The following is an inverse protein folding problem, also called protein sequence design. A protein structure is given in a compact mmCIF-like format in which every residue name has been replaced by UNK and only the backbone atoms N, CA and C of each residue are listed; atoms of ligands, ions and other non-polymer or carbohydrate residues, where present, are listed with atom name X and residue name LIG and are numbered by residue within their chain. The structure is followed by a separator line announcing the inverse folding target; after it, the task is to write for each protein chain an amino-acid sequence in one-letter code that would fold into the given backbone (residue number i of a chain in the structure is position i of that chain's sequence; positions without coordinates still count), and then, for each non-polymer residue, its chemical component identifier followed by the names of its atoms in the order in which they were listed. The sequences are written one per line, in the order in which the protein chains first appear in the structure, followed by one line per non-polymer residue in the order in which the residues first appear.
data_IF_132143898269
#
_entry.id   IF_132143898269
#
_cell.length_a   1.000
_cell.length_b   1.000
_cell.length_c   1.000
_cell.angle_alpha   90.00
_cell.angle_beta   90.00
_cell.angle_gamma   90.00
#
_symmetry.space_group_name_H-M   'P 1'
#
loop_
_entity.id
_entity.type
_entity.pdbx_description
1 polymer ?
#
# COMPACT_ATOMS: atom_id res chain seq x y z
N UNK A 1 63.80 8.42 -112.99
CA UNK A 1 63.73 7.18 -111.90
C UNK A 1 64.13 7.52 -110.70
N UNK A 2 65.82 7.56 -110.93
CA UNK A 2 65.97 8.16 -109.05
C UNK A 2 65.21 9.31 -108.34
N UNK A 3 64.77 10.39 -109.28
CA UNK A 3 64.43 11.35 -108.42
C UNK A 3 62.88 11.21 -108.25
N UNK A 4 62.11 9.95 -108.76
CA UNK A 4 60.91 9.95 -108.66
C UNK A 4 60.73 8.81 -107.65
N UNK A 5 61.72 8.17 -107.26
CA UNK A 5 62.37 7.41 -105.69
C UNK A 5 62.33 8.19 -104.97
N UNK A 6 63.12 9.66 -104.76
CA UNK A 6 62.89 9.97 -104.01
C UNK A 6 62.26 11.44 -103.22
N UNK A 7 61.37 11.48 -104.21
CA UNK A 7 59.94 12.45 -103.64
C UNK A 7 58.85 11.33 -103.14
N UNK A 8 59.25 9.91 -103.83
CA UNK A 8 58.41 9.10 -102.54
C UNK A 8 58.60 8.71 -101.16
N UNK A 9 60.01 8.73 -100.93
CA UNK A 9 60.64 9.32 -99.61
C UNK A 9 60.20 9.82 -98.93
N UNK A 10 60.76 11.13 -99.53
CA UNK A 10 59.93 12.33 -98.83
C UNK A 10 58.69 12.58 -98.38
N UNK A 11 57.86 12.23 -99.39
CA UNK A 11 56.52 12.23 -98.86
C UNK A 11 56.00 11.06 -97.91
N UNK A 12 57.06 10.10 -97.97
CA UNK A 12 56.48 9.30 -96.71
C UNK A 12 57.02 9.51 -95.44
N UNK A 13 58.18 10.29 -95.42
CA UNK A 13 58.97 10.66 -94.29
C UNK A 13 58.38 12.10 -93.65
N UNK A 14 57.68 12.78 -94.92
CA UNK A 14 56.66 13.64 -94.61
C UNK A 14 55.22 13.23 -93.42
N UNK A 15 54.77 12.10 -93.90
CA UNK A 15 53.32 11.46 -93.39
C UNK A 15 53.75 10.73 -91.97
N UNK A 16 55.03 10.09 -92.05
CA UNK A 16 55.80 9.98 -90.55
C UNK A 16 55.65 11.22 -89.81
N UNK A 17 56.43 12.29 -90.17
CA UNK A 17 56.53 13.68 -89.56
C UNK A 17 55.04 14.36 -89.06
N UNK A 18 54.03 13.86 -89.71
CA UNK A 18 52.81 14.41 -89.55
C UNK A 18 52.07 13.88 -88.68
N UNK A 19 52.54 12.59 -88.55
CA UNK A 19 51.58 11.43 -87.48
C UNK A 19 52.34 11.93 -86.06
N UNK A 20 53.82 11.86 -86.35
CA UNK A 20 54.68 11.83 -84.79
C UNK A 20 53.96 13.33 -84.27
N UNK A 21 54.11 14.37 -84.87
CA UNK A 21 53.45 16.03 -84.46
C UNK A 21 52.16 15.54 -84.18
N UNK A 22 51.22 14.96 -84.52
CA UNK A 22 49.97 14.70 -83.96
C UNK A 22 49.71 13.91 -82.67
N UNK A 23 50.42 13.09 -82.90
CA UNK A 23 51.11 12.60 -81.53
C UNK A 23 51.76 13.04 -80.42
N UNK A 24 52.31 13.58 -80.33
CA UNK A 24 53.17 14.90 -80.00
C UNK A 24 52.43 16.00 -79.42
N UNK A 25 51.43 16.58 -79.63
CA UNK A 25 50.43 17.25 -79.74
C UNK A 25 49.37 16.49 -78.77
N UNK A 26 48.83 15.30 -78.99
CA UNK A 26 48.03 14.28 -78.21
C UNK A 26 48.91 14.64 -77.19
N UNK A 27 49.89 13.71 -77.22
CA UNK A 27 50.34 13.69 -75.42
C UNK A 27 51.07 15.31 -74.78
N UNK A 28 51.03 16.06 -75.14
CA UNK A 28 50.69 17.85 -74.70
C UNK A 28 49.73 18.27 -74.07
N UNK A 29 48.45 17.73 -75.10
CA UNK A 29 47.57 18.01 -73.95
C UNK A 29 46.85 17.07 -73.13
N UNK A 30 47.50 16.05 -73.12
CA UNK A 30 47.26 14.34 -71.89
C UNK A 30 48.42 15.46 -70.58
N UNK A 31 49.30 15.69 -70.60
CA UNK A 31 49.96 16.02 -70.22
C UNK A 31 49.66 18.15 -69.40
N UNK A 32 49.34 18.41 -70.15
CA UNK A 32 47.90 20.00 -69.81
C UNK A 32 46.79 19.26 -68.84
N UNK A 33 46.70 18.59 -69.21
CA UNK A 33 45.11 17.85 -68.17
C UNK A 33 45.83 17.21 -66.87
N UNK A 34 47.11 16.32 -66.94
CA UNK A 34 47.07 15.51 -66.04
C UNK A 34 48.05 16.60 -64.97
N UNK A 35 48.37 17.66 -65.34
CA UNK A 35 49.19 18.66 -64.49
C UNK A 35 47.79 19.47 -64.05
N UNK A 36 46.94 19.89 -64.90
CA UNK A 36 45.46 20.61 -63.74
C UNK A 36 45.15 19.75 -62.82
N UNK A 37 44.65 18.35 -62.72
CA UNK A 37 44.30 17.72 -62.43
C UNK A 37 45.23 17.60 -61.14
N UNK A 38 46.58 17.14 -61.18
CA UNK A 38 47.39 17.62 -59.57
C UNK A 38 47.44 18.64 -59.21
N UNK A 39 47.16 19.87 -59.65
CA UNK A 39 47.07 20.99 -59.25
C UNK A 39 45.80 21.00 -58.32
N UNK A 40 44.66 20.69 -59.13
CA UNK A 40 43.16 20.14 -58.53
C UNK A 40 43.59 19.03 -56.80
N UNK A 41 44.07 18.08 -57.25
CA UNK A 41 44.28 17.14 -55.83
C UNK A 41 45.35 17.54 -54.77
N UNK A 42 46.56 18.71 -55.31
CA UNK A 42 46.86 19.28 -54.11
C UNK A 42 46.00 20.12 -53.38
N UNK A 43 45.70 21.11 -53.89
CA UNK A 43 44.48 22.00 -53.30
C UNK A 43 43.57 21.06 -52.09
N UNK A 44 43.10 20.47 -52.77
CA UNK A 44 42.05 19.39 -52.06
C UNK A 44 42.75 18.59 -50.89
N UNK A 45 43.95 18.48 -51.19
CA UNK A 45 44.90 17.42 -50.03
C UNK A 45 44.96 18.85 -48.63
N UNK A 46 45.84 19.59 -49.57
CA UNK A 46 45.90 20.73 -48.17
C UNK A 46 44.93 21.42 -47.43
N UNK A 47 43.09 21.47 -48.18
CA UNK A 47 41.84 21.75 -47.52
C UNK A 47 41.69 20.68 -46.33
N UNK A 48 41.84 19.38 -46.58
CA UNK A 48 41.49 18.40 -45.67
C UNK A 48 43.09 17.95 -44.86
N UNK A 49 44.22 18.43 -44.58
CA UNK A 49 45.19 18.00 -44.19
C UNK A 49 45.24 18.18 -42.36
N UNK A 50 44.54 18.87 -42.38
CA UNK A 50 43.81 19.60 -40.42
C UNK A 50 42.43 19.03 -39.98
N UNK A 51 41.73 18.67 -41.02
CA UNK A 51 40.38 17.75 -40.37
C UNK A 51 40.45 16.44 -39.52
N UNK A 52 41.83 15.72 -39.90
CA UNK A 52 42.17 14.19 -38.80
C UNK A 52 42.04 14.62 -37.33
N UNK A 53 42.66 16.09 -37.43
CA UNK A 53 43.43 16.68 -36.08
C UNK A 53 41.83 17.31 -35.16
N UNK A 54 41.24 17.78 -36.30
CA UNK A 54 40.29 18.47 -35.53
C UNK A 54 39.05 17.03 -34.91
N UNK A 55 39.16 15.69 -35.85
CA UNK A 55 38.47 14.81 -35.82
C UNK A 55 38.93 14.08 -33.88
N UNK A 56 40.35 14.02 -34.34
CA UNK A 56 40.67 13.50 -33.42
C UNK A 56 40.47 14.27 -31.71
N UNK A 57 40.03 15.48 -31.82
CA UNK A 57 39.86 16.41 -30.67
C UNK A 57 38.18 16.38 -29.88
N UNK A 58 37.60 16.63 -31.41
CA UNK A 58 36.42 16.25 -30.91
C UNK A 58 36.04 14.70 -30.71
N UNK A 59 36.66 13.76 -30.78
CA UNK A 59 36.68 12.15 -30.00
C UNK A 59 36.85 12.18 -28.96
N UNK A 60 37.92 12.68 -28.34
CA UNK A 60 38.24 13.35 -26.99
C UNK A 60 36.99 14.10 -26.16
N UNK A 61 36.95 14.73 -26.71
CA UNK A 61 35.80 15.73 -26.47
C UNK A 61 34.37 14.88 -26.06
N UNK A 62 33.82 14.52 -26.78
CA UNK A 62 32.90 13.12 -26.71
C UNK A 62 33.30 12.02 -25.68
N UNK A 63 33.98 11.53 -25.32
CA UNK A 63 34.22 10.67 -24.45
C UNK A 63 34.26 11.32 -22.94
N UNK A 64 34.97 12.91 -22.97
CA UNK A 64 35.04 13.22 -21.96
C UNK A 64 33.56 13.77 -21.31
N UNK A 65 32.41 13.75 -22.62
CA UNK A 65 31.34 14.34 -22.30
C UNK A 65 30.26 12.86 -21.81
N UNK A 66 30.92 11.98 -22.27
CA UNK A 66 30.13 10.57 -21.83
C UNK A 66 30.21 10.39 -20.69
N UNK A 67 31.88 10.24 -20.13
CA UNK A 67 32.13 9.91 -18.47
C UNK A 67 31.39 11.19 -17.75
N UNK A 68 31.50 12.12 -17.83
CA UNK A 68 30.42 13.40 -17.35
C UNK A 68 29.27 12.71 -17.25
N UNK A 69 28.69 12.71 -18.15
CA UNK A 69 26.98 12.11 -18.47
C UNK A 69 26.85 10.91 -17.22
N UNK A 70 27.99 10.17 -17.34
CA UNK A 70 27.88 8.32 -17.22
C UNK A 70 27.83 9.18 -15.25
N UNK A 71 28.86 9.96 -14.77
CA UNK A 71 28.77 9.90 -13.40
C UNK A 71 27.54 10.88 -13.07
N UNK A 72 26.69 12.00 -13.71
CA UNK A 72 25.97 12.52 -13.28
C UNK A 72 24.52 11.60 -13.31
N UNK A 73 24.48 10.99 -14.58
CA UNK A 73 23.42 9.92 -13.84
C UNK A 73 23.66 9.00 -12.60
N UNK A 74 24.68 8.52 -12.30
CA UNK A 74 25.01 7.63 -11.17
C UNK A 74 24.81 8.92 -9.91
N UNK A 75 25.25 10.25 -9.99
CA UNK A 75 24.71 11.12 -8.76
C UNK A 75 23.54 11.63 -8.94
N UNK A 76 22.37 11.52 -10.01
CA UNK A 76 20.83 11.58 -10.16
C UNK A 76 20.49 10.25 -9.44
N UNK A 77 21.17 9.02 -9.69
CA UNK A 77 20.43 7.64 -8.81
C UNK A 77 20.30 7.79 -7.53
N UNK A 78 21.73 8.51 -7.18
CA UNK A 78 21.79 8.24 -5.53
C UNK A 78 20.77 9.40 -4.85
N UNK A 79 20.75 10.69 -5.91
CA UNK A 79 19.76 11.79 -5.34
C UNK A 79 18.00 10.97 -4.95
N UNK A 80 17.68 10.02 -6.19
CA UNK A 80 16.38 9.46 -6.14
C UNK A 80 16.46 8.73 -4.96
N UNK A 81 17.73 7.76 -4.87
CA UNK A 81 17.48 6.96 -3.59
C UNK A 81 17.28 7.71 -2.33
N UNK A 82 17.85 8.74 -2.34
CA UNK A 82 17.84 9.76 -0.71
C UNK A 82 16.69 10.14 -0.79
N UNK A 83 15.79 10.84 -1.95
CA UNK A 83 14.43 11.45 -2.06
C UNK A 83 13.64 10.27 -1.74
N UNK A 84 13.30 9.27 -1.82
CA UNK A 84 12.94 7.96 -1.84
C UNK A 84 12.52 7.75 -0.01
N UNK A 85 13.79 7.55 0.38
CA UNK A 85 14.29 7.76 1.89
C UNK A 85 13.36 8.66 2.99
N UNK A 86 13.62 9.81 2.21
CA UNK A 86 12.89 10.74 3.10
C UNK A 86 11.84 11.22 3.22
N UNK A 87 10.89 11.10 1.42
CA UNK A 87 9.46 10.20 1.67
C UNK A 87 9.34 9.19 2.70
N UNK A 88 10.07 8.55 3.22
CA UNK A 88 9.53 6.65 3.67
C UNK A 88 9.45 7.56 5.62
N UNK A 89 10.24 8.47 5.46
CA UNK A 89 10.93 9.00 6.92
C UNK A 89 9.72 9.41 7.54
N UNK A 90 9.27 10.53 5.97
CA UNK A 90 8.11 11.69 6.54
C UNK A 90 6.58 10.92 6.62
N UNK A 91 6.77 9.99 6.02
CA UNK A 91 5.22 9.44 6.49
C UNK A 91 5.52 8.38 7.48
N UNK A 92 6.95 7.82 8.16
CA UNK A 92 6.95 7.45 9.44
C UNK A 92 6.50 8.00 10.10
N UNK A 93 7.25 9.45 10.43
CA UNK A 93 6.95 10.70 11.25
C UNK A 93 5.56 10.87 11.04
N UNK A 94 5.05 11.20 10.01
CA UNK A 94 3.20 11.48 10.20
C UNK A 94 2.61 10.25 10.84
N UNK A 95 2.84 9.18 10.52
CA UNK A 95 1.74 7.93 11.77
C UNK A 95 2.44 8.06 12.79
N UNK A 96 3.50 7.92 13.43
CA UNK A 96 4.13 8.33 14.66
C UNK A 96 3.64 9.45 15.37
N UNK A 97 3.61 10.54 14.84
CA UNK A 97 2.78 11.50 15.53
C UNK A 97 1.04 11.55 15.38
N UNK A 98 0.17 10.73 14.52
CA UNK A 98 -0.76 10.40 14.52
C UNK A 98 -1.30 9.26 15.88
N UNK A 99 -0.48 8.57 16.21
CA UNK A 99 -0.34 7.47 17.48
C UNK A 99 0.16 7.75 18.40
N UNK A 100 0.71 8.88 18.99
CA UNK A 100 0.90 9.78 19.80
C UNK A 100 0.08 10.53 19.72
N UNK A 101 -0.63 11.43 19.01
CA UNK A 101 -1.94 12.16 19.36
C UNK A 101 -2.99 11.16 20.13
N UNK A 102 -3.00 9.96 19.65
CA UNK A 102 -4.35 8.89 19.51
C UNK A 102 -3.68 8.53 21.71
N UNK A 103 -2.46 7.81 21.62
CA UNK A 103 -2.13 7.77 23.21
C UNK A 103 -2.64 8.86 23.98
N UNK A 104 -1.88 10.20 23.63
CA UNK A 104 -2.31 11.23 24.57
C UNK A 104 -3.91 11.42 25.08
N UNK A 105 -4.70 11.36 23.82
CA UNK A 105 -6.06 11.28 24.39
C UNK A 105 -6.70 9.97 24.81
N UNK A 106 -5.81 9.06 24.86
CA UNK A 106 -6.33 7.57 25.53
C UNK A 106 -6.17 7.99 26.81
N UNK A 107 -4.89 8.35 27.23
CA UNK A 107 -3.92 8.39 28.81
C UNK A 107 -4.80 9.71 29.21
N UNK A 108 -5.16 10.49 28.31
CA UNK A 108 -6.36 11.57 29.11
C UNK A 108 -7.47 11.18 29.69
N UNK A 109 -8.14 10.36 28.65
CA UNK A 109 -9.70 9.71 29.05
C UNK A 109 -9.44 8.49 30.17
N UNK A 110 -8.42 7.79 30.48
CA UNK A 110 -8.39 6.98 31.17
C UNK A 110 -7.80 7.61 32.53
N UNK A 111 -6.81 8.63 33.06
CA UNK A 111 -7.17 10.03 34.23
C UNK A 111 -8.32 9.69 34.55
N UNK A 112 -9.08 10.52 33.88
CA UNK A 112 -10.27 11.35 33.82
C UNK A 112 -11.32 9.98 34.42
N UNK A 113 -11.44 8.92 33.84
CA UNK A 113 -11.64 7.04 34.41
C UNK A 113 -11.68 7.02 35.67
N UNK A 114 -10.42 7.06 35.91
CA UNK A 114 -9.74 6.82 37.04
C UNK A 114 -10.08 7.70 37.91
N UNK A 115 -10.16 9.28 38.11
CA UNK A 115 -10.39 9.67 38.73
C UNK A 115 -12.29 9.85 39.60
N UNK A 116 -13.31 9.46 38.31
CA UNK A 116 -14.78 8.95 38.43
C UNK A 116 -14.83 7.85 39.44
N UNK A 117 -13.79 7.07 38.96
CA UNK A 117 -13.77 5.66 39.91
C UNK A 117 -13.05 5.86 40.92
N UNK A 118 -12.53 6.47 41.93
CA UNK A 118 -11.66 7.16 43.33
C UNK A 118 -13.11 7.52 43.55
N UNK A 119 -13.54 8.31 43.02
CA UNK A 119 -14.84 9.44 43.79
C UNK A 119 -16.02 8.45 44.21
N UNK A 120 -16.18 7.94 43.31
CA UNK A 120 -17.49 7.09 43.53
C UNK A 120 -16.99 5.65 44.43
N UNK A 121 -15.76 5.77 44.24
CA UNK A 121 -15.05 4.66 45.58
C UNK A 121 -15.46 5.02 46.85
N UNK A 122 -15.24 6.23 47.12
CA UNK A 122 -15.06 7.17 48.47
C UNK A 122 -16.68 7.14 48.48
N UNK A 123 -17.52 7.46 47.40
CA UNK A 123 -18.69 7.39 47.83
C UNK A 123 -19.83 6.01 48.20
N UNK A 124 -19.01 4.95 47.62
CA UNK A 124 -19.75 3.64 48.32
C UNK A 124 -18.94 3.21 49.47
N UNK A 125 -17.74 3.86 50.16
CA UNK A 125 -17.19 3.64 51.35
C UNK A 125 -18.41 4.55 52.31
N UNK A 126 -18.43 5.88 52.23
CA UNK A 126 -19.16 6.33 53.01
C UNK A 126 -20.67 5.81 52.90
N UNK A 127 -21.38 5.53 52.04
CA UNK A 127 -22.36 4.67 52.25
C UNK A 127 -22.52 3.46 53.02
N UNK A 128 -21.67 2.54 52.92
CA UNK A 128 -20.88 1.20 53.70
C UNK A 128 -21.08 1.46 55.39
N UNK A 129 -20.17 2.94 55.25
CA UNK A 129 -20.52 3.38 56.87
C UNK A 129 -21.29 3.78 57.39
N UNK A 130 -22.19 4.59 56.77
CA UNK A 130 -23.64 4.81 57.20
C UNK A 130 -24.59 3.53 57.44
N UNK A 131 -24.32 2.50 56.53
CA UNK A 131 -25.36 1.24 56.95
C UNK A 131 -24.87 0.46 57.70
N UNK A 132 -23.61 0.62 58.53
CA UNK A 132 -22.64 -0.28 59.26
C UNK A 132 -23.49 0.43 60.74
N UNK A 133 -23.38 1.83 60.51
CA UNK A 133 -24.04 2.18 61.67
C UNK A 133 -25.43 2.15 62.20
N UNK A 134 -26.46 2.43 60.91
CA UNK A 134 -27.92 2.29 60.88
C UNK A 134 -28.09 0.42 61.36
N UNK A 135 -27.52 -0.08 61.12
CA UNK A 135 -27.95 -1.82 61.48
C UNK A 135 -27.14 -1.88 62.80
N UNK A 136 -25.81 -1.05 63.24
CA UNK A 136 -25.63 -1.34 64.77
C UNK A 136 -26.96 -0.89 65.57
N UNK A 137 -27.59 0.40 65.54
CA UNK A 137 -28.65 1.19 66.18
C UNK A 137 -29.65 0.14 65.82
N UNK A 138 -30.26 -0.50 64.59
CA UNK A 138 -31.26 -1.01 64.48
C UNK A 138 -31.05 -2.57 65.41
N UNK A 139 -29.49 -3.19 65.90
CA UNK A 139 -29.40 -3.91 66.20
C UNK A 139 -29.63 -3.55 67.81
N UNK A 140 -28.93 -2.87 68.34
CA UNK A 140 -29.42 -2.45 69.66
C UNK A 140 -30.68 -2.23 69.99
N UNK A 141 -31.49 -1.33 69.11
CA UNK A 141 -33.12 -1.58 69.46
C UNK A 141 -33.23 -2.93 69.35
N UNK A 142 -33.48 -3.74 68.78
CA UNK A 142 -34.13 -4.76 68.76
C UNK A 142 -33.58 -6.14 69.99
N UNK A 143 -32.44 -6.24 70.05
CA UNK A 143 -31.54 -6.32 71.75
C UNK A 143 -32.26 -5.24 73.30
N UNK A 144 -32.53 -4.15 73.13
CA UNK A 144 -33.38 -3.59 74.24
C UNK A 144 -35.04 -3.91 73.79
N UNK A 145 -35.31 -4.16 72.74
CA UNK A 145 -36.57 -4.85 72.04
C UNK A 145 -36.91 -6.35 73.52
N UNK A 146 -36.28 -7.05 72.87
CA UNK A 146 -36.24 -8.61 73.38
C UNK A 146 -35.99 -8.58 74.91
N UNK A 147 -34.73 -7.61 75.80
CA UNK A 147 -34.57 -7.22 77.11
C UNK A 147 -36.08 -6.51 77.33
N UNK A 148 -36.88 -5.83 76.75
CA UNK A 148 -37.93 -5.92 77.50
C UNK A 148 -39.22 -7.08 77.53
N UNK A 149 -38.66 -8.05 76.73
CA UNK A 149 -39.70 -9.15 76.91
C UNK A 149 -39.43 -10.17 77.60
N UNK A 150 -37.91 -9.49 78.60
CA UNK A 150 -38.07 -10.99 79.91
C UNK A 150 -38.64 -10.98 81.22
N UNK A 151 -39.80 -10.08 80.64
CA UNK A 151 -40.93 -10.33 81.62
C UNK A 151 -42.19 -11.47 81.62
N UNK A 152 -42.38 -11.44 80.52
CA UNK A 152 -43.35 -12.95 80.06
C UNK A 152 -42.77 -14.46 80.22
N UNK A 153 -42.73 -14.79 81.42
CA UNK A 153 -42.81 -16.29 81.18
C UNK A 153 -43.88 -16.85 80.60
N UNK A 154 -43.45 -17.30 79.46
CA UNK A 154 -44.37 -17.94 78.81
C UNK A 154 -43.64 -19.38 78.12
N UNK A 155 -43.64 -20.75 79.14
CA UNK A 155 -44.32 -22.20 78.45
C UNK A 155 -44.27 -21.63 76.32
N UNK A 156 -43.71 -21.91 75.99
CA UNK A 156 -43.83 -22.46 74.43
C UNK A 156 -42.84 -23.10 74.04
N UNK A 157 -42.96 -24.82 74.66
CA UNK A 157 -43.68 -25.72 73.83
C UNK A 157 -44.28 -26.42 72.83
N UNK A 158 -44.98 -24.98 71.96
CA UNK A 158 -45.41 -24.72 70.90
C UNK A 158 -44.84 -23.90 70.04
N UNK A 159 -44.30 -24.33 69.08
CA UNK A 159 -43.83 -23.53 68.01
C UNK A 159 -45.56 -23.57 66.97
N UNK A 160 -46.00 -22.54 67.42
CA UNK A 160 -47.46 -22.97 66.27
C UNK A 160 -47.11 -23.63 64.87
N UNK A 161 -48.05 -23.98 64.47
CA UNK A 161 -47.58 -25.18 63.15
C UNK A 161 -47.48 -24.20 62.25
N UNK A 162 -47.77 -22.90 61.98
CA UNK A 162 -47.60 -21.88 61.06
C UNK A 162 -46.12 -21.17 61.50
N UNK A 163 -45.74 -21.28 62.32
CA UNK A 163 -44.06 -20.76 62.58
C UNK A 163 -43.12 -22.23 61.67
N UNK A 164 -43.46 -23.30 62.01
CA UNK A 164 -43.04 -24.76 61.30
C UNK A 164 -43.33 -24.95 60.09
N UNK A 165 -44.47 -24.19 59.78
CA UNK A 165 -44.82 -23.96 58.02
C UNK A 165 -43.63 -22.81 57.59
N UNK A 166 -43.85 -21.71 58.03
CA UNK A 166 -42.85 -20.61 57.59
C UNK A 166 -41.40 -20.89 57.60
N UNK A 167 -40.83 -21.88 58.77
CA UNK A 167 -39.55 -22.02 58.62
C UNK A 167 -39.28 -22.98 57.76
N UNK A 168 -39.88 -23.71 57.31
CA UNK A 168 -40.16 -25.06 56.52
C UNK A 168 -40.31 -24.50 55.11
N UNK A 169 -41.20 -23.29 54.38
CA UNK A 169 -41.18 -22.48 53.54
C UNK A 169 -39.89 -21.84 53.43
N UNK A 170 -39.16 -20.83 54.34
CA UNK A 170 -37.93 -20.09 54.19
C UNK A 170 -36.69 -21.32 54.22
N UNK A 171 -36.56 -22.35 54.20
CA UNK A 171 -36.06 -22.95 54.49
C UNK A 171 -36.27 -23.76 52.47
N UNK A 172 -37.24 -23.71 52.44
CA UNK A 172 -37.16 -24.45 50.75
C UNK A 172 -36.77 -23.13 49.84
N UNK A 173 -37.23 -21.91 50.17
CA UNK A 173 -36.95 -20.82 49.19
C UNK A 173 -35.23 -20.43 49.56
N UNK A 174 -34.44 -20.62 50.34
CA UNK A 174 -32.90 -20.60 50.58
C UNK A 174 -32.29 -21.67 49.93
N UNK A 175 -33.11 -23.25 49.78
CA UNK A 175 -32.47 -24.18 49.20
C UNK A 175 -32.41 -23.92 47.40
N UNK A 176 -33.95 -22.98 47.17
CA UNK A 176 -34.27 -23.11 46.04
C UNK A 176 -33.14 -22.17 45.73
N UNK A 177 -33.02 -20.48 46.29
CA UNK A 177 -31.68 -19.93 45.87
C UNK A 177 -30.68 -20.21 45.80
N UNK A 178 -30.41 -21.51 46.77
CA UNK A 178 -28.82 -21.77 46.85
C UNK A 178 -28.43 -22.48 45.79
N UNK A 179 -30.02 -23.50 44.63
CA UNK A 179 -29.46 -24.07 43.52
C UNK A 179 -29.60 -22.67 42.35
N UNK A 180 -29.87 -22.57 42.62
CA UNK A 180 -30.16 -20.93 41.07
C UNK A 180 -28.64 -20.40 41.41
N UNK A 181 -27.85 -20.00 42.42
CA UNK A 181 -26.70 -19.84 42.80
C UNK A 181 -25.58 -20.69 42.15
N UNK A 182 -25.59 -22.06 42.39
CA UNK A 182 -25.11 -23.13 41.91
C UNK A 182 -25.59 -23.27 40.63
N UNK A 183 -26.62 -22.99 39.84
CA UNK A 183 -26.93 -22.97 38.56
C UNK A 183 -26.22 -21.76 37.65
N UNK A 184 -26.18 -20.69 38.21
CA UNK A 184 -25.57 -19.76 37.60
C UNK A 184 -23.86 -19.50 37.95
N UNK A 185 -23.01 -20.00 38.86
CA UNK A 185 -22.15 -20.52 38.94
C UNK A 185 -21.31 -21.03 37.90
N UNK A 186 -22.55 -22.50 37.72
CA UNK A 186 -22.19 -23.49 36.71
C UNK A 186 -21.85 -22.53 35.50
N UNK A 187 -23.23 -21.71 35.12
CA UNK A 187 -23.06 -21.51 33.55
C UNK A 187 -22.07 -20.45 33.56
N UNK A 188 -21.53 -19.44 34.24
CA UNK A 188 -20.54 -18.66 34.55
C UNK A 188 -19.42 -19.37 34.25
N UNK A 189 -19.41 -20.60 34.92
CA UNK A 189 -18.19 -21.14 34.50
C UNK A 189 -18.29 -21.84 32.77
N UNK A 190 -19.43 -22.46 32.87
CA UNK A 190 -19.41 -23.18 31.41
C UNK A 190 -19.05 -22.01 30.33
N UNK A 191 -19.37 -20.75 30.44
CA UNK A 191 -19.26 -19.65 29.63
C UNK A 191 -17.39 -19.25 29.61
N UNK A 192 -17.23 -19.29 31.12
CA UNK A 192 -15.39 -19.26 31.25
C UNK A 192 -14.04 -20.22 30.33
N UNK A 193 -15.08 -21.59 30.40
CA UNK A 193 -14.42 -22.67 29.48
C UNK A 193 -14.33 -22.64 28.14
N UNK A 194 -15.43 -21.73 27.72
CA UNK A 194 -15.22 -21.91 26.04
C UNK A 194 -16.27 -22.48 25.59
N UNK A 195 -16.88 -23.37 26.44
CA UNK A 195 -17.91 -24.59 26.03
C UNK A 195 -19.27 -23.81 25.06
N UNK A 196 -19.15 -23.78 24.16
CA UNK A 196 -20.51 -22.84 23.72
C UNK A 196 -21.62 -24.13 23.36
N UNK A 197 -22.28 -24.70 24.30
CA UNK A 197 -23.16 -25.27 24.12
C UNK A 197 -24.50 -24.37 23.65
N UNK A 198 -24.81 -24.22 22.44
CA UNK A 198 -26.13 -23.30 21.83
C UNK A 198 -27.20 -23.81 21.56
N UNK A 199 -28.42 -24.15 22.13
CA UNK A 199 -29.68 -24.70 21.95
C UNK A 199 -30.15 -23.47 21.84
N UNK A 200 -30.89 -23.70 20.58
CA UNK A 200 -32.24 -22.36 20.30
C UNK A 200 -31.64 -21.52 19.57
N UNK A 201 -30.86 -20.71 18.28
CA UNK A 201 -31.26 -19.63 17.78
C UNK A 201 -31.10 -19.75 16.09
N UNK A 202 -32.16 -20.58 15.63
CA UNK A 202 -32.41 -19.82 13.99
C UNK A 202 -31.35 -19.69 12.87
N UNK A 203 -30.43 -20.34 12.67
CA UNK A 203 -30.38 -19.88 10.69
C UNK A 203 -29.44 -18.51 10.50
N UNK A 204 -28.46 -18.39 10.56
CA UNK A 204 -27.09 -17.79 9.74
C UNK A 204 -26.10 -18.18 10.11
N UNK A 205 -25.79 -18.71 9.37
CA UNK A 205 -24.04 -19.79 9.94
C UNK A 205 -23.25 -18.44 9.02
N UNK A 206 -22.79 -17.26 9.49
CA UNK A 206 -21.81 -16.39 9.24
C UNK A 206 -20.60 -17.65 9.40
N UNK A 207 -20.82 -18.69 8.02
CA UNK A 207 -19.00 -19.09 7.87
C UNK A 207 -18.13 -17.89 7.72
N UNK A 208 -17.38 -18.06 8.80
CA UNK A 208 -16.15 -17.18 8.59
C UNK A 208 -15.48 -17.57 6.93
N UNK A 209 -15.58 -16.74 6.19
CA UNK A 209 -14.99 -16.93 4.54
C UNK A 209 -14.03 -17.16 4.27
N UNK A 210 -12.99 -18.61 4.60
CA UNK A 210 -11.71 -17.95 4.62
C UNK A 210 -11.14 -16.92 3.25
N UNK A 211 -10.49 -16.00 3.69
CA UNK A 211 -9.47 -14.70 2.25
C UNK A 211 -9.87 -15.51 1.63
N UNK A 212 -10.08 -15.03 0.35
CA UNK A 212 -9.94 -15.51 -0.99
C UNK A 212 -8.59 -14.95 -1.21
N UNK A 213 -7.40 -16.13 -1.87
CA UNK A 213 -6.19 -15.51 -2.26
C UNK A 213 -6.33 -15.12 -3.71
N UNK A 214 -5.82 -14.11 -3.74
CA UNK A 214 -5.90 -13.12 -5.22
C UNK A 214 -4.01 -12.75 -5.28
N UNK A 215 -3.62 -13.21 -7.15
CA UNK A 215 -2.66 -13.08 -7.60
C UNK A 215 -2.76 -11.35 -8.48
N UNK A 216 -2.05 -10.50 -8.15
CA UNK A 216 -2.27 -9.14 -8.88
C UNK A 216 -1.56 -9.18 -9.54
N UNK A 217 -0.29 -9.98 -10.40
CA UNK A 217 -0.02 -10.21 -11.31
C UNK A 217 0.02 -11.17 -12.25
N UNK A 218 -1.48 -11.90 -11.95
CA UNK A 218 -2.30 -12.36 -12.88
C UNK A 218 -3.16 -12.31 -13.03
N UNK A 219 -3.94 -11.75 -12.43
CA UNK A 219 -5.49 -11.47 -11.78
C UNK A 219 -6.40 -12.85 -11.57
N UNK A 220 -5.31 -13.75 -11.07
CA UNK A 220 -6.42 -15.47 -10.85
C UNK A 220 -6.46 -15.10 -9.45
N UNK A 221 -7.76 -15.75 -8.77
CA UNK A 221 -8.09 -15.81 -7.62
C UNK A 221 -8.08 -17.12 -7.00
N UNK A 222 -7.77 -17.90 -6.13
CA UNK A 222 -7.33 -18.75 -5.43
C UNK A 222 -6.08 -20.01 -6.22
N UNK A 223 -5.37 -19.30 -6.66
CA UNK A 223 -4.44 -20.26 -7.65
C UNK A 223 -3.14 -20.39 -6.66
N UNK A 224 -2.57 -19.23 -6.43
CA UNK A 224 -1.86 -19.03 -6.06
C UNK A 224 -1.39 -17.23 -5.36
N UNK A 225 -0.33 -17.48 -4.22
CA UNK A 225 -0.50 -16.07 -3.98
C UNK A 225 0.69 -15.39 -4.79
N UNK A 226 0.70 -13.95 -4.49
CA UNK A 226 1.55 -12.98 -5.39
C UNK A 226 3.18 -13.26 -5.64
N UNK A 227 3.37 -13.50 -4.49
CA UNK A 227 4.80 -13.93 -4.50
C UNK A 227 5.27 -15.03 -5.04
N UNK A 228 4.45 -16.26 -5.17
CA UNK A 228 4.66 -17.33 -6.18
C UNK A 228 4.10 -17.69 -7.72
N UNK A 229 3.71 -16.19 -8.18
CA UNK A 229 3.50 -16.46 -9.56
C UNK A 229 4.57 -16.84 -10.54
N UNK A 230 3.91 -18.06 -11.06
CA UNK A 230 5.23 -17.67 -12.10
C UNK A 230 5.55 -17.09 -13.71
N UNK A 231 4.63 -16.01 -13.68
CA UNK A 231 4.79 -14.45 -14.01
C UNK A 231 6.13 -13.60 -13.66
N UNK A 232 6.13 -14.05 -12.24
CA UNK A 232 7.19 -12.62 -11.94
C UNK A 232 8.58 -13.08 -11.97
N UNK A 233 9.07 -14.00 -12.78
CA UNK A 233 10.26 -14.07 -13.74
C UNK A 233 10.70 -14.02 -15.26
N UNK A 234 9.14 -13.86 -15.60
CA UNK A 234 9.18 -13.89 -16.95
C UNK A 234 9.07 -12.10 -17.20
N UNK A 235 10.17 -12.05 -18.30
CA UNK A 235 10.88 -10.83 -18.61
C UNK A 235 9.67 -9.76 -19.65
N UNK A 236 8.78 -10.60 -19.52
CA UNK A 236 7.73 -9.95 -20.51
C UNK A 236 6.68 -9.22 -19.59
N UNK A 237 6.38 -7.68 -19.89
CA UNK A 237 5.48 -6.98 -20.01
C UNK A 237 4.00 -6.90 -19.12
N UNK A 238 3.80 -6.86 -18.21
CA UNK A 238 2.86 -6.98 -17.97
C UNK A 238 1.57 -6.49 -18.84
N UNK A 239 0.47 -7.76 -19.07
CA UNK A 239 -0.75 -7.41 -20.12
C UNK A 239 -1.31 -6.07 -19.53
N UNK A 240 -1.14 -4.86 -20.49
CA UNK A 240 -1.70 -4.00 -19.63
C UNK A 240 -3.15 -4.02 -19.77
N UNK A 241 -3.69 -3.50 -18.64
CA UNK A 241 -5.26 -3.08 -18.13
C UNK A 241 -5.75 -2.53 -19.13
N UNK A 242 -6.86 -3.35 -19.87
CA UNK A 242 -7.69 -2.76 -20.37
C UNK A 242 -8.82 -2.11 -19.63
N UNK A 243 -8.95 -1.50 -18.81
CA UNK A 243 -10.19 -0.57 -17.90
C UNK A 243 -11.04 -0.66 -19.52
N UNK A 244 -12.34 -1.00 -19.02
CA UNK A 244 -13.42 -0.64 -19.32
C UNK A 244 -13.72 0.68 -19.46
N UNK A 245 -13.06 1.57 -18.30
CA UNK A 245 -13.35 3.15 -18.32
C UNK A 245 -12.14 3.80 -18.43
N UNK A 246 -11.57 4.87 -18.61
CA UNK A 246 -10.86 5.85 -19.01
C UNK A 246 -10.67 6.64 -17.32
N UNK A 247 -9.18 6.22 -17.28
CA UNK A 247 -8.74 6.89 -15.46
C UNK A 247 -9.33 8.44 -15.48
N UNK A 248 -9.72 8.29 -14.49
CA UNK A 248 -10.81 9.71 -14.03
C UNK A 248 -12.27 9.69 -14.58
N UNK A 249 -12.47 8.47 -15.04
CA UNK A 249 -14.07 8.45 -15.48
C UNK A 249 -14.56 8.05 -13.63
N UNK A 250 -15.69 8.87 -13.40
CA UNK A 250 -16.61 8.67 -12.34
C UNK A 250 -18.13 8.63 -12.32
N UNK A 251 -18.17 7.26 -11.94
CA UNK A 251 -19.24 6.76 -11.99
C UNK A 251 -20.49 6.85 -11.45
N UNK A 252 -21.29 7.41 -12.67
CA UNK A 252 -22.81 8.02 -12.08
C UNK A 252 -23.42 7.21 -10.90
N UNK A 253 -23.41 7.83 -9.67
CA UNK A 253 -24.06 7.20 -8.43
C UNK A 253 -25.48 8.31 -8.14
N UNK A 254 -25.96 7.57 -7.82
CA UNK A 254 -27.32 8.13 -7.20
C UNK A 254 -27.20 7.91 -6.07
N UNK A 255 -27.61 9.22 -4.98
CA UNK A 255 -27.67 9.48 -3.74
C UNK A 255 -29.42 8.80 -2.95
N UNK A 256 -30.21 8.84 -3.95
CA UNK A 256 -31.35 8.68 -3.96
C UNK A 256 -31.61 7.08 -3.39
N UNK A 257 -31.19 6.37 -4.87
CA UNK A 257 -31.41 4.77 -4.53
C UNK A 257 -29.99 4.07 -4.21
N UNK A 258 -29.10 4.68 -3.51
CA UNK A 258 -27.91 3.95 -2.84
C UNK A 258 -27.34 3.09 -4.51
N UNK A 259 -27.35 3.37 -5.38
CA UNK A 259 -26.73 2.66 -6.35
C UNK A 259 -26.10 3.35 -7.51
N UNK A 260 -24.65 2.30 -7.90
CA UNK A 260 -24.66 3.02 -9.29
C UNK A 260 -24.80 2.44 -10.59
N UNK A 261 -25.20 3.65 -11.59
CA UNK A 261 -25.74 3.33 -12.99
C UNK A 261 -26.89 4.51 -13.32
N UNK A 262 -26.73 5.26 -12.59
CA UNK A 262 -27.60 6.98 -13.11
C UNK A 262 -27.24 7.71 -11.98
N UNK A 263 -27.15 9.56 -12.59
CA UNK A 263 -26.50 10.57 -11.63
C UNK A 263 -27.67 10.75 -10.85
N UNK A 264 -28.08 10.86 -9.53
CA UNK A 264 -29.29 11.63 -8.57
C UNK A 264 -29.90 12.48 -9.11
N UNK A 265 -29.44 13.45 -10.63
CA UNK A 265 -30.30 14.47 -11.25
C UNK A 265 -31.41 14.06 -12.33
N UNK A 266 -31.00 12.53 -12.72
CA UNK A 266 -31.54 11.48 -13.94
C UNK A 266 -32.27 10.48 -13.59
N UNK A 267 -32.88 10.42 -12.28
CA UNK A 267 -33.10 9.74 -10.80
C UNK A 267 -34.43 9.89 -11.75
N UNK A 268 -35.26 8.23 -12.07
CA UNK A 268 -36.34 8.86 -12.66
C UNK A 268 -37.49 8.09 -11.09
N UNK A 269 -37.48 9.13 -9.94
CA UNK A 269 -37.97 8.84 -8.88
C UNK A 269 -39.86 8.48 -8.54
N UNK A 270 -40.18 7.63 -9.66
CA UNK A 270 -41.36 7.41 -10.11
C UNK A 270 -41.74 6.10 -9.38
N UNK A 271 -40.98 5.75 -7.69
CA UNK A 271 -42.54 4.88 -7.43
C UNK A 271 -41.80 4.76 -5.95
N UNK A 272 -42.13 6.01 -4.23
CA UNK A 272 -43.27 5.15 -3.82
C UNK A 272 -42.72 4.02 -3.20
N UNK A 273 -42.63 4.27 -1.60
CA UNK A 273 -43.09 3.86 -0.56
C UNK A 273 -42.39 4.13 1.28
#
# INVERSE_FOLDING_TARGET
EKLNKEIIRINELNKKLTVELQTEKATSVKVENLTKQLKTTEEILEGVKDSPQQIEKLKKEVVRINELNENLTGELDKVQETAAKVDNLTKQLKTTKETLKGLESQLAAEKEASKISMERKEGLEKQVEILLKENKELKNKNELALSKSNGIEATNNNVNEGERMTIEFLNSIIADQQRKMDQQAEQIQRLQSGELSNPTTTTRSTRLVTPRMFCDICDMFDLHETEDCPRQGADTPPPQQAHPYPRGYERPYCESCEMFGHDTADCDDVNTF
#
